data_IF_781605312201
#
_entry.id   IF_781605312201
#
_cell.length_a   1.000
_cell.length_b   1.000
_cell.length_c   1.000
_cell.angle_alpha   90.00
_cell.angle_beta   90.00
_cell.angle_gamma   90.00
#
_symmetry.space_group_name_H-M   'P 1'
#
loop_
_entity.id
_entity.type
_entity.pdbx_description
1 polymer ?
#
# COMPACT_ATOMS: atom_id res chain seq x y z
N UNK A 1 22.70 19.21 -1.60
CA UNK A 1 21.65 20.15 -2.28
C UNK A 1 20.01 19.71 -2.91
N UNK A 2 19.35 19.58 -2.56
CA UNK A 2 17.62 19.56 -2.29
C UNK A 2 17.63 18.93 -4.51
N UNK A 3 17.33 17.37 -4.34
CA UNK A 3 16.62 17.71 -5.72
C UNK A 3 15.28 18.91 -6.12
N UNK A 4 15.67 18.66 -7.62
CA UNK A 4 14.29 19.68 -8.08
C UNK A 4 13.14 18.80 -7.77
N UNK A 5 11.85 19.46 -7.98
CA UNK A 5 10.59 18.78 -7.56
C UNK A 5 10.12 17.92 -9.01
N UNK A 6 10.73 18.39 -10.18
CA UNK A 6 10.60 17.80 -11.05
C UNK A 6 10.88 16.15 -11.25
N UNK A 7 12.31 16.11 -10.24
CA UNK A 7 13.34 14.73 -10.16
C UNK A 7 12.25 14.29 -9.02
N UNK A 8 11.73 14.76 -8.17
CA UNK A 8 11.16 14.15 -7.34
C UNK A 8 10.15 13.09 -7.92
N UNK A 9 9.31 13.68 -8.21
CA UNK A 9 8.01 13.71 -9.50
C UNK A 9 8.57 12.22 -9.94
N UNK A 10 9.47 12.49 -10.86
CA UNK A 10 9.90 11.57 -11.83
C UNK A 10 10.15 10.24 -11.70
N UNK A 11 10.58 9.98 -10.16
CA UNK A 11 11.35 9.43 -9.16
C UNK A 11 9.57 8.11 -8.65
N UNK A 12 9.01 9.20 -8.65
CA UNK A 12 7.87 9.10 -7.32
C UNK A 12 6.90 8.03 -8.63
N UNK A 13 6.64 8.50 -9.52
CA UNK A 13 5.84 8.21 -10.95
C UNK A 13 6.75 6.92 -11.09
N UNK A 14 7.51 6.66 -11.57
CA UNK A 14 8.61 5.97 -11.90
C UNK A 14 8.09 4.19 -11.20
N UNK A 15 8.11 4.53 -9.73
CA UNK A 15 7.60 3.81 -8.73
C UNK A 15 6.49 3.46 -8.88
N UNK A 16 5.34 3.97 -8.85
CA UNK A 16 4.42 3.83 -9.42
C UNK A 16 3.90 2.80 -10.87
N UNK A 17 4.95 2.50 -11.56
CA UNK A 17 4.79 1.51 -12.70
C UNK A 17 5.54 -0.03 -11.88
N UNK A 18 6.26 0.27 -10.99
CA UNK A 18 6.80 -1.13 -10.76
C UNK A 18 6.12 -1.69 -10.05
N UNK A 19 4.36 -1.50 -9.58
CA UNK A 19 3.69 -2.74 -8.86
C UNK A 19 2.31 -1.87 -8.69
N UNK A 20 1.89 -2.80 -8.42
CA UNK A 20 -0.20 -2.53 -8.61
C UNK A 20 -1.03 -2.91 -7.58
N UNK A 21 -0.52 -4.46 -7.34
CA UNK A 21 -0.83 -5.31 -6.57
C UNK A 21 -0.81 -5.15 -4.84
N UNK A 22 -1.94 -4.80 -4.59
CA UNK A 22 -2.08 -4.42 -2.73
C UNK A 22 -2.48 -5.82 -1.69
N UNK A 23 -1.64 -6.09 -1.08
CA UNK A 23 -1.87 -7.05 0.10
C UNK A 23 -2.13 -6.29 1.47
N UNK A 24 -2.77 -6.82 1.93
CA UNK A 24 -3.26 -6.64 3.66
C UNK A 24 -2.42 -7.30 4.65
N UNK A 25 -1.78 -6.76 5.67
CA UNK A 25 -0.66 -7.78 6.60
C UNK A 25 -1.40 -7.77 7.97
N UNK A 26 -0.90 -8.57 8.54
CA UNK A 26 -1.23 -8.44 10.27
C UNK A 26 0.14 -7.86 11.09
N UNK A 27 1.25 -7.73 10.48
CA UNK A 27 2.48 -7.32 11.30
C UNK A 27 3.48 -6.60 9.77
N UNK A 28 4.28 -6.28 10.15
CA UNK A 28 5.63 -5.82 9.17
C UNK A 28 5.76 -6.69 8.40
N UNK A 29 5.43 -6.43 6.96
CA UNK A 29 5.93 -7.27 5.91
C UNK A 29 7.32 -7.32 5.46
N UNK A 30 8.06 -6.57 5.80
CA UNK A 30 9.23 -6.49 5.55
C UNK A 30 9.89 -6.61 4.59
N UNK A 31 11.07 -6.98 3.28
CA UNK A 31 11.38 -6.82 1.79
C UNK A 31 10.81 -8.18 1.40
N UNK A 32 10.30 -9.32 1.69
CA UNK A 32 9.47 -10.29 1.24
C UNK A 32 8.09 -10.56 1.20
N UNK A 33 7.17 -9.35 1.78
CA UNK A 33 6.11 -9.78 1.69
C UNK A 33 5.24 -10.63 2.98
N UNK A 34 6.22 -10.92 3.93
CA UNK A 34 6.05 -11.56 5.16
C UNK A 34 4.60 -11.15 6.02
N UNK A 35 3.65 -12.16 6.30
CA UNK A 35 2.48 -11.91 7.33
C UNK A 35 1.23 -11.48 6.63
N UNK A 36 1.10 -11.50 5.39
CA UNK A 36 -0.03 -11.32 4.39
C UNK A 36 -1.11 -12.48 4.76
N UNK A 37 -2.05 -11.87 5.20
CA UNK A 37 -3.39 -11.96 5.42
C UNK A 37 -4.09 -13.11 4.61
N UNK A 38 -4.79 -13.85 5.19
CA UNK A 38 -5.49 -15.08 4.07
C UNK A 38 -7.06 -15.31 4.40
N UNK A 39 -7.86 -16.12 4.28
CA UNK A 39 -9.19 -16.23 4.52
C UNK A 39 -10.26 -15.40 4.29
N UNK A 40 -11.55 -15.64 4.52
CA UNK A 40 -12.56 -14.40 4.27
C UNK A 40 -13.16 -14.03 3.44
N UNK A 41 -12.58 -15.04 1.78
CA UNK A 41 -12.27 -14.02 1.00
C UNK A 41 -11.62 -13.66 0.16
N UNK A 42 -10.36 -13.17 1.17
CA UNK A 42 -9.48 -12.07 0.96
C UNK A 42 -8.85 -12.49 -0.15
N UNK A 43 -8.40 -11.40 -1.22
CA UNK A 43 -7.98 -11.22 -2.45
C UNK A 43 -6.68 -10.41 -2.72
N UNK A 44 -5.68 -10.37 -3.23
CA UNK A 44 -4.94 -9.05 -3.12
C UNK A 44 -5.60 -8.14 -4.59
N UNK A 45 -5.71 -7.10 -4.69
CA UNK A 45 -6.57 -6.07 -5.39
C UNK A 45 -5.78 -4.80 -6.18
N UNK A 46 -5.82 -4.64 -7.13
CA UNK A 46 -5.03 -3.83 -8.13
C UNK A 46 -5.72 -2.48 -8.06
N UNK A 47 -4.30 -1.07 -7.58
CA UNK A 47 -4.99 -0.14 -7.43
C UNK A 47 -4.59 0.53 -9.01
N UNK A 48 -5.41 2.26 -9.16
CA UNK A 48 -4.47 2.73 -10.26
C UNK A 48 -3.63 3.68 -9.08
N UNK A 49 -2.44 4.34 -9.60
CA UNK A 49 -1.79 5.14 -9.46
C UNK A 49 -1.94 6.30 -10.00
N UNK A 50 -2.03 7.45 -9.25
CA UNK A 50 -2.10 8.63 -10.00
C UNK A 50 -1.23 9.47 -10.28
N UNK A 51 -0.61 10.67 -10.69
CA UNK A 51 0.28 11.00 -11.16
C UNK A 51 1.22 11.93 -9.94
N UNK A 52 1.99 11.63 -9.46
CA UNK A 52 2.73 12.51 -8.64
C UNK A 52 3.00 13.65 -8.25
N UNK A 53 2.45 13.84 -7.06
CA UNK A 53 2.10 15.98 -6.43
C UNK A 53 3.02 15.99 -5.57
N UNK A 54 3.47 17.54 -5.43
CA UNK A 54 4.49 17.80 -4.29
C UNK A 54 3.50 17.96 -3.04
N UNK A 55 3.85 17.17 -2.03
CA UNK A 55 2.73 17.44 -0.51
C UNK A 55 4.24 17.66 0.56
N UNK A 56 4.14 19.16 0.73
CA UNK A 56 5.28 18.91 1.76
C UNK A 56 6.49 18.96 1.38
N UNK A 57 7.43 19.39 0.27
CA UNK A 57 8.19 19.38 -0.51
C UNK A 57 8.33 17.99 -0.79
N UNK A 58 7.64 16.80 -0.73
CA UNK A 58 7.77 15.47 -1.26
C UNK A 58 6.86 15.07 -2.67
N UNK A 59 7.54 14.48 -3.39
CA UNK A 59 6.80 13.95 -4.08
C UNK A 59 6.15 12.26 -3.58
N UNK A 60 4.00 12.79 -3.66
CA UNK A 60 3.79 11.60 -3.49
C UNK A 60 2.56 11.37 -4.46
N UNK A 61 2.66 9.80 -4.79
CA UNK A 61 1.58 9.16 -5.17
C UNK A 61 0.50 8.05 -4.59
N UNK A 62 -0.57 8.87 -4.99
CA UNK A 62 -1.84 8.04 -4.70
C UNK A 62 -2.81 7.20 -5.10
N UNK A 63 -2.79 5.88 -4.92
CA UNK A 63 -3.56 5.03 -5.24
C UNK A 63 -5.11 5.06 -5.34
N UNK A 64 -5.89 4.59 -6.33
CA UNK A 64 -7.60 4.35 -6.47
C UNK A 64 -7.65 3.61 -5.10
N UNK A 65 -8.72 3.65 -4.33
CA UNK A 65 -9.41 2.82 -3.16
C UNK A 65 -9.54 1.48 -3.52
N UNK A 66 -8.87 0.64 -2.58
CA UNK A 66 -9.84 -0.94 -2.93
C UNK A 66 -9.72 -1.31 -1.82
N UNK A 67 -11.22 -2.00 -2.40
CA UNK A 67 -11.73 -2.73 -0.98
C UNK A 67 -11.17 -4.24 -0.54
N UNK A 68 -11.06 -4.61 0.10
CA UNK A 68 -10.62 -6.05 0.72
C UNK A 68 -12.08 -7.16 1.73
N UNK A 69 -11.91 -8.17 1.54
CA UNK A 69 -12.92 -8.85 2.04
C UNK A 69 -11.65 -9.52 3.23
N UNK A 70 -11.75 -9.24 4.72
CA UNK A 70 -11.19 -9.85 5.58
C UNK A 70 -11.97 -10.27 6.91
N UNK A 71 -10.95 -11.24 7.33
CA UNK A 71 -11.87 -12.78 8.03
C UNK A 71 -12.13 -12.01 9.23
N UNK A 72 -12.96 -12.60 10.34
CA UNK A 72 -13.63 -12.12 11.49
C UNK A 72 -11.73 -12.83 12.47
N UNK A 73 -11.63 -11.52 13.25
CA UNK A 73 -10.10 -11.69 14.18
C UNK A 73 -8.90 -11.60 13.28
N UNK A 74 -8.87 -11.10 12.14
CA UNK A 74 -8.01 -10.83 11.74
C UNK A 74 -7.45 -8.80 11.51
N UNK A 75 -6.25 -8.80 11.94
CA UNK A 75 -5.81 -7.32 12.01
C UNK A 75 -5.32 -7.01 10.53
N UNK A 76 -5.64 -5.99 10.02
CA UNK A 76 -5.16 -5.44 8.56
C UNK A 76 -4.03 -3.71 9.39
N UNK A 77 -2.93 -4.60 9.59
CA UNK A 77 -2.40 -2.81 9.86
C UNK A 77 -1.08 -2.42 8.79
N UNK A 78 -0.69 -3.32 7.83
CA UNK A 78 0.19 -2.90 7.10
C UNK A 78 -0.58 -3.41 5.73
N UNK A 79 -0.10 -2.62 4.46
CA UNK A 79 -0.25 -3.08 2.66
C UNK A 79 0.89 -3.17 2.29
N UNK A 80 1.01 -3.37 1.22
CA UNK A 80 1.92 -4.64 0.72
C UNK A 80 2.20 -3.89 -0.94
N UNK A 81 3.07 -3.78 -1.73
CA UNK A 81 2.67 -3.55 -2.84
C UNK A 81 3.66 -4.63 -3.72
N UNK A 82 3.09 -5.27 -4.61
CA UNK A 82 3.65 -5.96 -5.55
C UNK A 82 3.49 -6.02 -6.86
N UNK A 83 4.40 -6.41 -8.27
CA UNK A 83 4.11 -6.49 -8.90
C UNK A 83 4.45 -8.42 -9.51
N UNK A 84 2.91 -9.07 -9.92
CA UNK A 84 2.90 -10.11 -9.60
C UNK A 84 3.61 -10.86 -8.64
N UNK A 85 4.19 -11.67 -8.16
CA UNK A 85 4.96 -13.03 -7.62
C UNK A 85 5.94 -11.93 -6.73
N UNK A 86 6.59 -10.73 -7.40
CA UNK A 86 7.77 -10.17 -6.81
C UNK A 86 7.17 -8.41 -5.66
N UNK A 87 7.57 -8.67 -4.29
CA UNK A 87 7.17 -7.67 -3.45
C UNK A 87 8.14 -6.65 -3.95
N UNK A 88 7.50 -5.47 -3.82
CA UNK A 88 7.87 -4.25 -4.03
C UNK A 88 8.69 -3.43 -2.82
N UNK A 89 7.52 -3.01 -2.09
CA UNK A 89 7.77 -2.45 -0.34
C UNK A 89 6.31 -2.68 0.27
N UNK A 90 6.31 -2.16 1.64
CA UNK A 90 5.51 -2.48 2.13
C UNK A 90 5.37 -0.59 3.36
N UNK A 91 4.24 -0.52 3.86
CA UNK A 91 3.70 0.69 4.59
C UNK A 91 2.70 0.02 5.34
N UNK A 92 2.80 0.75 6.30
CA UNK A 92 1.67 0.57 7.74
C UNK A 92 0.25 1.36 6.82
N UNK A 93 -0.53 0.72 7.44
CA UNK A 93 -2.33 1.41 7.55
C UNK A 93 -2.22 2.32 8.77
N UNK A 94 -2.75 3.05 8.25
CA UNK A 94 -3.29 4.49 9.39
C UNK A 94 -4.12 4.80 9.04
N UNK A 95 -5.17 4.82 10.32
CA UNK A 95 -5.18 4.15 10.67
C UNK A 95 -5.38 2.52 10.17
N UNK A 96 -4.59 1.36 11.44
CA UNK A 96 -4.67 -0.02 11.16
C UNK A 96 -6.01 -0.60 11.60
N UNK A 97 -6.49 -1.66 10.87
CA UNK A 97 -8.29 -2.04 11.53
C UNK A 97 -8.36 -3.81 12.00
N UNK A 98 -8.77 -4.00 13.17
CA UNK A 98 -8.74 -5.26 13.46
C UNK A 98 -10.46 -5.50 13.29
N UNK A 99 -10.41 -6.35 12.79
CA UNK A 99 -12.17 -7.09 12.35
C UNK A 99 -12.42 -7.90 13.79
N UNK A 100 -13.20 -7.44 14.61
CA UNK A 100 -13.36 -7.52 16.46
C UNK A 100 -14.62 -8.80 16.64
N UNK A 101 -15.09 -9.13 15.55
CA UNK A 101 -16.73 -9.57 15.43
C UNK A 101 -17.20 -10.50 14.53
N UNK A 102 -18.14 -11.56 14.88
CA UNK A 102 -18.26 -13.24 13.97
C UNK A 102 -18.66 -12.44 12.53
N UNK A 103 -17.84 -12.40 12.03
CA UNK A 103 -18.23 -12.17 10.65
C UNK A 103 -17.19 -11.52 9.90
N UNK A 104 -17.27 -11.72 8.07
CA UNK A 104 -15.92 -11.03 7.58
C UNK A 104 -16.20 -9.53 7.65
N UNK A 105 -14.85 -8.91 7.28
CA UNK A 105 -15.39 -7.43 7.29
C UNK A 105 -14.71 -6.90 5.93
N UNK A 106 -15.26 -5.48 5.63
CA UNK A 106 -14.24 -4.34 4.90
C UNK A 106 -13.43 -3.81 4.92
N UNK A 107 -12.39 -3.87 4.41
CA UNK A 107 -11.28 -2.97 4.73
C UNK A 107 -11.21 -2.10 3.35
N UNK A 108 -11.13 -0.58 3.34
CA UNK A 108 -11.03 0.29 2.52
C UNK A 108 -9.19 1.13 2.68
N UNK A 109 -8.40 0.77 1.55
CA UNK A 109 -7.16 1.52 1.49
C UNK A 109 -7.24 1.67 0.24
N UNK A 110 -5.98 2.84 0.44
CA UNK A 110 -5.74 3.82 -0.42
C UNK A 110 -4.23 3.92 -0.01
N UNK A 111 -3.59 3.35 -1.40
CA UNK A 111 -2.14 3.15 -0.77
C UNK A 111 -1.40 4.35 -1.21
N UNK A 112 -0.28 4.64 -0.62
CA UNK A 112 0.79 5.87 -1.00
C UNK A 112 2.05 5.28 -1.56
N UNK A 113 2.75 6.41 -2.31
CA UNK A 113 4.23 6.24 -1.74
C UNK A 113 4.83 7.57 -1.90
N UNK A 114 5.72 7.73 -1.04
CA UNK A 114 6.64 8.92 -0.76
C UNK A 114 7.84 8.94 -1.01
N UNK A 115 8.12 9.94 -1.93
CA UNK A 115 9.59 10.16 -1.99
C UNK A 115 10.00 11.42 -1.45
N UNK A 116 11.50 11.51 -0.94
CA UNK A 116 12.03 12.15 -0.26
C UNK A 116 13.26 13.00 -0.28
N UNK A 117 14.01 13.70 -1.20
CA UNK A 117 15.07 13.37 -1.03
C UNK A 117 15.90 15.41 -0.86
N UNK A 118 16.40 15.21 -0.05
CA UNK A 118 16.98 16.40 0.75
C UNK A 118 18.74 16.61 0.75
#
# INVERSE_FOLDING_TARGET
>A
MAATDAMKQAVANYVGTLGADISLHGADPGTTGANEIAGGGYARKTTAWGAAAIVGGNAVITGSTVQFDVEAGDAALWYGVWNGATFRYGRPLTPGVTINAAGNGKVDVIPTYTYAQT
#
